data_IF_208802465581
#
_entry.id   IF_208802465581
#
_cell.length_a   1.000
_cell.length_b   1.000
_cell.length_c   1.000
_cell.angle_alpha   90.00
_cell.angle_beta   90.00
_cell.angle_gamma   90.00
#
_symmetry.space_group_name_H-M   'P 1'
#
loop_
_entity.id
_entity.type
_entity.pdbx_description
1 polymer ?
#
# COMPACT_ATOMS: atom_id res chain seq x y z
N UNK A 1 11.76 30.45 -34.42
CA UNK A 1 10.92 29.45 -34.80
C UNK A 1 10.79 28.58 -33.99
N UNK A 2 9.61 28.47 -33.19
CA UNK A 2 9.31 27.55 -32.02
C UNK A 2 9.25 26.45 -33.05
N UNK A 3 9.50 24.68 -32.94
CA UNK A 3 9.09 23.80 -33.80
C UNK A 3 7.90 23.58 -32.86
N UNK A 4 7.31 23.77 -33.44
CA UNK A 4 5.55 23.31 -33.11
C UNK A 4 5.29 21.84 -33.46
N UNK A 5 5.84 20.98 -32.46
CA UNK A 5 5.40 19.87 -32.43
C UNK A 5 4.38 19.25 -32.11
N UNK A 6 3.51 19.57 -31.61
CA UNK A 6 2.43 19.51 -31.10
C UNK A 6 1.04 20.15 -31.63
N UNK A 7 -0.02 19.61 -32.27
CA UNK A 7 -1.12 20.31 -32.39
C UNK A 7 -1.62 21.55 -30.98
N UNK A 8 -2.07 22.82 -31.58
CA UNK A 8 -2.47 23.39 -30.67
C UNK A 8 -4.41 23.43 -30.18
N UNK A 9 -4.70 22.84 -31.10
CA UNK A 9 -6.10 22.66 -30.60
C UNK A 9 -6.02 20.59 -31.34
N UNK A 10 -6.45 19.92 -30.01
CA UNK A 10 -6.39 18.33 -30.82
C UNK A 10 -8.12 18.60 -30.39
N UNK A 11 -9.36 17.39 -30.75
CA UNK A 11 -10.97 17.08 -30.62
C UNK A 11 -10.75 15.94 -30.83
N UNK A 12 -10.53 15.13 -29.57
CA UNK A 12 -10.36 13.77 -29.54
C UNK A 12 -12.20 13.15 -29.16
N UNK A 13 -12.58 12.79 -29.17
CA UNK A 13 -13.96 12.02 -29.24
C UNK A 13 -14.31 11.21 -27.70
N UNK A 14 -13.47 11.83 -26.84
CA UNK A 14 -13.62 11.09 -25.72
C UNK A 14 -14.86 9.78 -25.47
N UNK A 15 -15.92 10.35 -25.63
CA UNK A 15 -17.31 10.04 -25.18
C UNK A 15 -17.59 9.02 -26.29
N UNK A 16 -17.32 9.33 -27.82
CA UNK A 16 -17.33 7.75 -28.47
C UNK A 16 -16.79 6.72 -27.86
N UNK A 17 -15.85 6.80 -27.18
CA UNK A 17 -15.22 5.39 -26.71
C UNK A 17 -15.48 5.15 -25.06
N UNK A 18 -16.50 5.98 -24.66
CA UNK A 18 -16.99 5.65 -23.04
C UNK A 18 -17.10 4.68 -22.75
N UNK A 19 -17.94 3.61 -23.85
CA UNK A 19 -18.63 2.56 -23.51
C UNK A 19 -17.41 1.18 -23.43
N UNK A 20 -16.36 1.59 -24.37
CA UNK A 20 -14.99 0.22 -24.12
C UNK A 20 -14.13 0.61 -22.92
N UNK A 21 -14.04 2.10 -22.42
CA UNK A 21 -13.76 2.10 -21.08
C UNK A 21 -14.53 2.09 -20.01
N UNK A 22 -15.69 1.78 -19.96
CA UNK A 22 -17.07 1.49 -19.29
C UNK A 22 -16.60 -0.17 -18.96
N UNK A 23 -16.91 -0.58 -20.14
CA UNK A 23 -16.46 -2.40 -20.16
C UNK A 23 -15.26 -2.75 -19.41
N UNK A 24 -13.92 -2.14 -19.77
CA UNK A 24 -12.73 -2.12 -19.46
C UNK A 24 -12.25 -2.24 -17.67
N UNK A 25 -12.76 -1.14 -17.78
CA UNK A 25 -13.12 -0.41 -16.16
C UNK A 25 -13.82 -1.22 -15.25
N UNK A 26 -14.99 -1.89 -15.66
CA UNK A 26 -15.83 -2.99 -15.32
C UNK A 26 -15.16 -4.08 -14.72
N UNK A 27 -14.53 -4.34 -15.80
CA UNK A 27 -14.05 -6.07 -15.46
C UNK A 27 -12.54 -5.70 -14.95
N UNK A 28 -11.67 -5.04 -14.86
CA UNK A 28 -10.61 -4.49 -14.03
C UNK A 28 -11.05 -4.48 -12.61
N UNK A 29 -12.45 -3.53 -12.17
CA UNK A 29 -12.73 -3.80 -10.69
C UNK A 29 -13.48 -5.04 -10.71
N UNK A 30 -14.08 -6.17 -11.30
CA UNK A 30 -14.43 -7.14 -11.03
C UNK A 30 -13.34 -7.89 -11.08
N UNK A 31 -12.03 -8.37 -11.42
CA UNK A 31 -11.24 -8.76 -11.27
C UNK A 31 -10.29 -8.51 -10.01
N UNK A 32 -10.12 -7.61 -9.63
CA UNK A 32 -9.78 -6.31 -8.46
C UNK A 32 -10.23 -6.80 -6.99
N UNK A 33 -12.02 -7.11 -7.00
CA UNK A 33 -12.43 -7.07 -6.66
C UNK A 33 -12.47 -8.92 -5.82
N UNK A 34 -12.35 -9.67 -7.22
CA UNK A 34 -11.80 -11.03 -6.85
C UNK A 34 -10.58 -11.26 -6.65
N UNK A 35 -9.57 -10.85 -6.63
CA UNK A 35 -8.09 -11.38 -6.34
C UNK A 35 -8.29 -10.41 -4.92
N UNK A 36 -8.85 -9.86 -4.30
CA UNK A 36 -9.36 -8.83 -2.87
C UNK A 36 -9.84 -10.00 -1.64
N UNK A 37 -11.16 -10.46 -2.45
CA UNK A 37 -11.61 -11.86 -1.56
C UNK A 37 -10.88 -13.25 -1.71
N UNK A 38 -10.13 -13.24 -2.73
CA UNK A 38 -9.58 -14.77 -2.79
C UNK A 38 -7.87 -14.79 -2.01
N UNK A 39 -7.41 -13.96 -2.76
CA UNK A 39 -5.96 -13.91 -1.79
C UNK A 39 -5.66 -12.97 -0.95
N UNK A 40 -7.06 -11.77 -0.58
CA UNK A 40 -6.36 -11.23 0.32
C UNK A 40 -4.99 -10.00 0.04
N UNK A 41 -5.13 -8.89 1.35
CA UNK A 41 -3.67 -7.90 1.07
C UNK A 41 -2.21 -8.82 1.72
N UNK A 42 -1.56 -8.74 1.22
CA UNK A 42 0.00 -9.46 1.90
C UNK A 42 -0.01 -8.23 2.98
N UNK A 43 -0.19 -8.37 4.27
CA UNK A 43 0.03 -7.20 5.10
C UNK A 43 1.46 -6.72 5.59
N UNK A 44 1.98 -6.27 5.66
CA UNK A 44 3.35 -6.14 6.34
C UNK A 44 3.15 -5.72 7.82
N UNK A 45 4.55 -5.81 8.45
CA UNK A 45 4.73 -5.54 10.04
C UNK A 45 3.92 -4.61 10.54
N UNK A 46 3.88 -3.87 9.69
CA UNK A 46 3.04 -2.03 10.30
C UNK A 46 1.79 -2.93 10.98
N UNK A 47 1.16 -3.78 10.27
CA UNK A 47 -0.42 -4.15 10.32
C UNK A 47 -0.42 -5.88 10.83
N UNK A 48 0.53 -6.56 10.46
CA UNK A 48 0.35 -7.66 11.06
C UNK A 48 0.98 -7.93 12.14
N UNK A 49 1.83 -6.86 12.44
CA UNK A 49 2.82 -7.21 13.59
C UNK A 49 3.73 -8.12 13.26
N UNK A 50 4.95 -8.34 14.15
CA UNK A 50 6.38 -8.95 14.17
C UNK A 50 7.28 -8.57 13.80
N UNK A 51 8.46 -8.77 13.12
CA UNK A 51 10.09 -8.62 12.64
C UNK A 51 9.90 -8.83 11.37
N UNK A 52 10.80 -7.99 10.76
CA UNK A 52 11.26 -7.53 8.76
C UNK A 52 12.94 -7.35 9.26
N UNK A 53 13.41 -8.16 9.21
CA UNK A 53 14.69 -8.05 9.17
C UNK A 53 15.54 -8.23 7.63
N UNK A 54 16.84 -7.42 7.49
CA UNK A 54 17.22 -7.24 5.92
C UNK A 54 18.76 -7.19 6.04
N UNK A 55 19.30 -8.49 5.67
CA UNK A 55 20.30 -8.56 5.69
C UNK A 55 21.67 -8.91 4.92
N UNK A 56 22.27 -7.81 4.00
CA UNK A 56 23.02 -8.10 3.23
C UNK A 56 23.85 -9.06 2.91
N UNK A 57 23.19 -9.68 1.32
CA UNK A 57 23.67 -10.94 1.16
C UNK A 57 24.93 -11.12 0.87
N UNK A 58 25.52 -12.12 1.15
CA UNK A 58 26.99 -12.89 1.00
C UNK A 58 27.25 -13.85 1.15
N UNK A 59 28.46 -14.64 0.41
CA UNK A 59 28.85 -15.71 0.52
C UNK A 59 27.98 -16.68 1.65
N UNK A 60 28.51 -16.52 2.92
CA UNK A 60 28.00 -16.86 4.02
C UNK A 60 25.97 -16.15 4.66
N UNK A 61 26.35 -15.21 4.08
CA UNK A 61 24.53 -14.82 4.33
C UNK A 61 23.30 -15.31 3.15
N UNK A 62 22.96 -16.32 3.19
CA UNK A 62 22.30 -17.00 2.33
C UNK A 62 20.90 -17.45 2.73
N UNK A 63 19.95 -17.38 2.05
CA UNK A 63 18.47 -17.54 2.20
C UNK A 63 18.50 -19.40 3.14
N UNK A 64 19.01 -20.30 2.68
CA UNK A 64 19.62 -21.56 3.18
C UNK A 64 20.22 -21.66 4.45
N UNK A 65 21.25 -20.62 4.49
CA UNK A 65 22.13 -20.24 5.63
C UNK A 65 21.07 -19.97 7.00
N UNK A 66 20.17 -18.73 6.65
CA UNK A 66 19.47 -18.01 7.31
C UNK A 66 18.35 -18.84 7.94
N UNK A 67 17.90 -19.28 7.21
CA UNK A 67 16.80 -20.53 7.36
C UNK A 67 16.99 -21.78 8.06
N UNK A 68 18.43 -22.41 8.10
CA UNK A 68 18.87 -23.04 8.70
C UNK A 68 19.52 -23.03 10.12
N UNK A 69 20.12 -21.72 10.55
CA UNK A 69 19.98 -20.82 11.67
C UNK A 69 18.94 -20.77 12.93
N UNK A 70 17.80 -20.39 11.97
CA UNK A 70 16.23 -19.65 12.90
C UNK A 70 16.51 -20.13 13.60
N UNK A 71 15.98 -19.76 14.73
CA UNK A 71 15.45 -20.75 15.96
C UNK A 71 14.09 -20.64 15.72
N UNK A 72 12.96 -20.31 14.66
CA UNK A 72 11.80 -20.31 14.71
C UNK A 72 11.44 -20.63 13.41
N UNK A 73 9.78 -20.35 13.12
CA UNK A 73 9.45 -20.44 11.80
C UNK A 73 9.34 -18.87 11.61
N UNK A 74 10.03 -19.16 10.28
CA UNK A 74 10.41 -17.65 9.51
C UNK A 74 10.18 -17.62 8.34
N UNK A 75 9.60 -16.44 7.41
CA UNK A 75 9.44 -16.45 5.89
C UNK A 75 11.11 -16.14 5.81
N UNK A 76 11.42 -16.74 5.11
CA UNK A 76 12.86 -15.85 4.40
C UNK A 76 13.33 -16.28 3.10
N UNK A 77 12.99 -14.96 2.49
CA UNK A 77 13.30 -14.68 0.83
C UNK A 77 14.70 -14.14 0.31
N UNK A 78 14.95 -13.83 -0.50
CA UNK A 78 16.18 -12.76 -1.15
C UNK A 78 15.32 -12.08 -1.96
N UNK A 79 15.78 -11.00 -2.03
CA UNK A 79 14.81 -9.84 -2.96
C UNK A 79 16.31 -8.75 -3.57
N UNK A 80 16.28 -7.79 -4.62
CA UNK A 80 17.33 -7.18 -4.72
C UNK A 80 16.80 -5.42 -3.87
N UNK A 81 17.55 -4.85 -3.14
CA UNK A 81 17.26 -3.85 -2.51
C UNK A 81 17.21 -2.24 -3.67
N UNK A 82 16.78 -1.32 -3.09
CA UNK A 82 16.46 -0.04 -4.03
C UNK A 82 17.83 0.36 -4.47
N UNK A 83 18.48 0.31 -3.89
CA UNK A 83 20.39 0.26 -4.38
C UNK A 83 21.08 -0.77 -5.00
N UNK A 84 20.25 -1.67 -5.75
CA UNK A 84 20.77 -2.63 -6.23
C UNK A 84 21.54 -3.61 -5.33
N UNK A 85 21.74 -3.94 -4.19
CA UNK A 85 22.13 -4.94 -3.45
C UNK A 85 21.37 -5.88 -3.38
N UNK A 86 21.80 -7.36 -3.34
CA UNK A 86 21.16 -8.77 -2.93
C UNK A 86 20.83 -8.43 -1.84
N UNK A 87 19.26 -8.96 -1.04
CA UNK A 87 19.31 -8.79 0.15
C UNK A 87 19.12 -9.97 0.74
N UNK A 88 19.25 -10.44 1.94
CA UNK A 88 18.04 -11.56 2.43
C UNK A 88 16.76 -10.69 3.21
N UNK A 89 15.69 -11.25 3.44
CA UNK A 89 14.66 -10.81 4.13
C UNK A 89 13.98 -11.71 4.85
N UNK A 90 14.18 -11.20 5.92
CA UNK A 90 13.67 -12.37 7.15
C UNK A 90 12.63 -11.81 7.59
N UNK A 91 11.15 -12.49 7.30
CA UNK A 91 9.92 -12.08 8.30
C UNK A 91 9.47 -13.43 9.66
N UNK A 92 9.53 -12.40 10.85
CA UNK A 92 9.04 -13.41 11.76
C UNK A 92 8.13 -12.58 12.77
N UNK A 93 7.14 -13.91 13.29
CA UNK A 93 6.34 -13.61 14.62
C UNK A 93 6.75 -13.18 15.91
N UNK A 94 6.12 -13.61 17.05
CA UNK A 94 6.99 -13.68 18.49
C UNK A 94 7.06 -15.37 18.66
N UNK A 95 8.09 -15.09 19.08
CA UNK A 95 8.64 -16.75 19.46
C UNK A 95 7.74 -17.04 20.86
N UNK A 96 7.71 -18.40 21.29
CA UNK A 96 6.88 -18.95 22.49
C UNK A 96 7.72 -18.43 23.51
N UNK A 97 7.30 -18.01 24.41
CA UNK A 97 7.84 -17.69 25.70
C UNK A 97 8.94 -18.68 26.47
N UNK A 98 8.80 -19.85 25.97
CA UNK A 98 9.50 -21.06 26.73
C UNK A 98 11.11 -20.80 26.18
N UNK A 99 11.01 -20.26 25.01
CA UNK A 99 12.82 -19.83 24.03
C UNK A 99 13.31 -18.91 24.49
N UNK A 100 12.32 -17.90 25.10
CA UNK A 100 13.27 -16.19 25.80
C UNK A 100 13.73 -16.19 27.23
N UNK A 101 13.88 -17.55 27.33
CA UNK A 101 14.96 -17.61 28.64
C UNK A 101 14.13 -17.33 29.79
N UNK A 102 14.68 -17.86 31.17
CA UNK A 102 14.13 -18.32 32.91
C UNK A 102 13.72 -16.46 33.32
N UNK A 103 14.13 -15.34 32.65
CA UNK A 103 14.32 -14.08 33.03
C UNK A 103 13.22 -13.48 32.57
N UNK A 104 12.60 -13.87 31.23
CA UNK A 104 11.27 -13.63 30.41
C UNK A 104 10.10 -13.82 31.25
N UNK A 105 10.50 -15.27 31.05
CA UNK A 105 9.29 -16.53 32.07
C UNK A 105 9.15 -16.04 33.49
N UNK A 106 9.68 -15.26 34.15
CA UNK A 106 9.73 -14.62 35.47
C UNK A 106 8.96 -13.76 35.55
N UNK A 107 9.00 -12.69 34.33
CA UNK A 107 7.88 -11.75 34.10
C UNK A 107 6.48 -11.48 34.10
N UNK A 108 6.04 -10.81 34.33
CA UNK A 108 3.65 -10.91 34.67
C UNK A 108 3.94 -11.26 33.05
N UNK A 109 2.37 -11.35 33.17
CA UNK A 109 1.88 -11.28 31.72
C UNK A 109 1.69 -10.21 30.81
N UNK A 110 1.65 -9.17 31.64
CA UNK A 110 1.65 -8.11 30.79
C UNK A 110 2.26 -7.99 30.22
N UNK A 111 4.20 -7.98 31.39
CA UNK A 111 4.86 -7.32 31.07
C UNK A 111 5.95 -8.40 29.33
N UNK A 112 5.40 -9.86 29.42
CA UNK A 112 5.19 -10.62 28.83
C UNK A 112 5.00 -10.35 27.53
N UNK A 113 3.62 -9.90 27.31
CA UNK A 113 3.06 -9.40 26.17
C UNK A 113 3.65 -7.91 25.52
N UNK A 114 4.02 -7.05 26.38
CA UNK A 114 4.80 -6.29 26.11
C UNK A 114 6.43 -6.11 25.28
N UNK A 115 6.68 -7.10 25.75
CA UNK A 115 8.16 -7.39 25.70
C UNK A 115 8.38 -8.51 24.48
N UNK A 116 7.53 -9.43 24.49
CA UNK A 116 7.81 -10.52 23.63
C UNK A 116 8.64 -10.02 22.48
N UNK A 117 8.17 -9.73 21.38
CA UNK A 117 8.63 -8.95 20.05
C UNK A 117 9.71 -8.14 19.73
N UNK A 118 10.04 -7.68 21.61
CA UNK A 118 11.84 -7.39 21.74
C UNK A 118 12.53 -8.09 22.00
N UNK A 119 12.10 -9.07 23.00
CA UNK A 119 12.46 -10.43 23.25
C UNK A 119 13.20 -11.33 22.51
N UNK A 120 12.41 -11.49 21.10
CA UNK A 120 11.81 -12.24 20.33
C UNK A 120 12.85 -11.99 19.12
N UNK A 121 12.94 -10.28 18.97
CA UNK A 121 14.14 -9.95 17.97
C UNK A 121 15.25 -10.09 18.28
N UNK A 122 15.71 -9.79 20.07
CA UNK A 122 17.17 -10.19 20.61
C UNK A 122 17.56 -11.71 20.42
N UNK A 123 16.69 -12.53 21.03
CA UNK A 123 16.73 -13.92 20.35
C UNK A 123 17.46 -14.33 18.81
N UNK A 124 16.95 -13.86 17.83
CA UNK A 124 16.75 -14.09 16.58
C UNK A 124 18.25 -13.11 15.93
N UNK A 125 18.39 -12.02 16.20
CA UNK A 125 19.74 -11.51 15.91
C UNK A 125 21.12 -12.17 16.43
N UNK A 126 20.77 -12.21 17.93
CA UNK A 126 21.80 -12.93 18.92
C UNK A 126 22.19 -14.50 18.06
N UNK A 127 21.29 -15.05 17.58
CA UNK A 127 21.21 -16.28 17.01
C UNK A 127 22.10 -16.36 15.96
N UNK A 128 21.41 -15.43 14.92
CA UNK A 128 21.92 -15.01 13.70
C UNK A 128 23.21 -14.62 13.76
N UNK A 129 23.88 -13.98 14.59
CA UNK A 129 25.05 -13.32 14.23
C UNK A 129 25.96 -14.47 14.89
N UNK A 130 25.60 -15.36 15.86
CA UNK A 130 26.55 -16.66 16.41
C UNK A 130 26.81 -17.48 15.20
N UNK A 131 25.62 -17.85 14.27
CA UNK A 131 25.92 -18.78 13.24
C UNK A 131 26.78 -18.64 11.99
N UNK A 132 26.01 -17.41 11.75
CA UNK A 132 26.47 -16.89 10.88
C UNK A 132 27.98 -15.55 10.40
N UNK A 133 28.06 -15.66 11.48
CA UNK A 133 29.10 -14.31 11.70
C UNK A 133 28.52 -13.01 11.21
N UNK A 134 27.58 -12.48 11.43
CA UNK A 134 27.02 -11.38 10.81
C UNK A 134 27.14 -10.23 12.01
N UNK A 135 28.03 -9.19 11.24
CA UNK A 135 27.82 -8.14 12.18
C UNK A 135 27.19 -7.07 11.91
N UNK A 136 27.12 -5.63 12.63
CA UNK A 136 26.00 -4.89 12.39
C UNK A 136 25.76 -4.28 11.15
N UNK A 137 26.81 -3.92 10.51
CA UNK A 137 26.76 -3.63 9.17
C UNK A 137 26.13 -3.87 8.08
N UNK A 138 26.08 -5.38 8.49
CA UNK A 138 25.20 -6.59 7.47
C UNK A 138 23.85 -6.37 7.39
N UNK A 139 23.49 -5.64 8.60
CA UNK A 139 21.87 -5.90 9.13
C UNK A 139 21.73 -4.41 8.71
N UNK A 140 21.25 -4.53 7.55
CA UNK A 140 20.36 -3.27 7.16
C UNK A 140 18.81 -2.98 7.33
N UNK A 141 18.71 -3.51 7.79
CA UNK A 141 17.09 -3.30 8.38
C UNK A 141 16.96 -4.18 9.63
N UNK A 142 16.36 -3.46 10.89
CA UNK A 142 15.85 -4.70 11.89
C UNK A 142 14.34 -3.66 12.53
N UNK A 143 13.13 -4.05 11.72
CA UNK A 143 11.91 -3.56 12.28
C UNK A 143 11.00 -4.13 13.03
N UNK A 144 10.47 -4.12 14.20
CA UNK A 144 9.99 -4.54 14.76
C UNK A 144 8.66 -3.96 15.61
N UNK A 145 7.81 -4.50 15.23
CA UNK A 145 6.13 -4.06 15.78
C UNK A 145 5.38 -4.87 16.22
N UNK A 146 4.89 -4.51 17.60
CA UNK A 146 4.47 -5.46 18.61
C UNK A 146 2.97 -5.57 18.10
N UNK A 147 1.98 -6.38 18.53
CA UNK A 147 0.62 -6.44 18.38
C UNK A 147 -0.67 -5.94 18.46
N UNK A 148 -0.05 -5.27 19.70
CA UNK A 148 -1.12 -3.92 20.07
C UNK A 148 -0.92 -2.70 19.40
N UNK A 149 0.53 -2.20 18.89
CA UNK A 149 1.55 -1.58 17.80
C UNK A 149 0.15 -1.26 16.66
N UNK A 150 0.59 -2.42 16.24
CA UNK A 150 0.17 -3.31 14.67
C UNK A 150 -1.47 -2.92 15.11
N UNK A 151 -2.00 -3.29 15.92
CA UNK A 151 -3.84 -3.05 16.03
C UNK A 151 -3.80 -1.52 15.64
N UNK A 152 -3.30 -0.68 16.84
CA UNK A 152 -3.46 0.76 16.58
C UNK A 152 -3.21 1.43 15.23
N UNK A 153 -2.51 0.94 14.46
CA UNK A 153 -1.82 1.39 13.22
C UNK A 153 -2.73 1.08 11.90
N UNK A 154 -2.95 -0.58 12.55
CA UNK A 154 -4.18 -0.41 11.47
C UNK A 154 -5.57 0.09 11.38
N UNK A 155 -6.01 0.25 12.59
CA UNK A 155 -7.19 1.48 12.93
C UNK A 155 -6.95 2.93 12.59
N UNK A 156 -6.12 3.49 12.50
CA UNK A 156 -5.38 4.89 12.36
C UNK A 156 -5.23 5.03 11.10
N UNK A 157 -5.03 3.81 10.25
CA UNK A 157 -4.72 4.00 8.79
C UNK A 157 -6.25 3.96 8.38
N UNK A 158 -6.94 2.85 8.33
CA UNK A 158 -8.66 2.81 7.65
C UNK A 158 -8.92 3.84 8.18
N UNK A 159 -9.08 4.88 9.34
CA UNK A 159 -9.89 5.62 9.59
C UNK A 159 -9.26 7.19 9.13
N UNK A 160 -7.92 7.12 8.27
CA UNK A 160 -7.11 8.13 8.22
C UNK A 160 -7.83 7.83 6.35
N UNK A 161 -7.93 6.82 5.91
CA UNK A 161 -8.42 6.81 4.77
C UNK A 161 -10.07 7.33 4.59
N UNK A 162 -11.08 6.63 5.53
CA UNK A 162 -12.35 6.77 5.73
C UNK A 162 -12.50 8.56 5.44
N UNK A 163 -11.69 9.08 6.72
CA UNK A 163 -12.15 10.44 6.88
C UNK A 163 -11.51 11.17 6.03
N UNK A 164 -10.71 10.88 5.42
CA UNK A 164 -10.54 11.58 3.97
C UNK A 164 -11.18 11.53 2.48
N UNK A 165 -11.79 10.23 2.52
CA UNK A 165 -13.11 10.47 1.47
C UNK A 165 -14.10 11.09 1.78
N UNK A 166 -14.35 10.89 3.30
CA UNK A 166 -15.96 11.69 3.84
C UNK A 166 -15.45 13.32 3.23
N UNK A 167 -14.05 13.83 3.96
CA UNK A 167 -13.80 14.70 3.63
C UNK A 167 -14.03 15.63 2.18
N UNK A 168 -13.34 14.66 1.52
CA UNK A 168 -13.52 14.82 -0.09
C UNK A 168 -15.06 15.13 -0.82
N UNK A 169 -16.08 13.82 -0.44
CA UNK A 169 -17.29 13.92 -0.65
C UNK A 169 -18.01 15.02 0.13
N UNK A 170 -17.69 15.56 1.37
CA UNK A 170 -17.93 17.08 1.93
C UNK A 170 -18.01 18.10 0.74
N UNK A 171 -16.58 18.50 0.91
CA UNK A 171 -15.80 19.34 -0.34
C UNK A 171 -16.75 19.12 -1.71
N UNK A 172 -16.39 18.30 -2.57
CA UNK A 172 -17.39 18.26 -3.88
C UNK A 172 -18.84 18.36 -3.78
N UNK A 173 -19.62 17.86 -2.72
CA UNK A 173 -20.96 18.43 -2.40
C UNK A 173 -20.81 20.21 -2.30
N UNK A 174 -20.57 20.88 -1.82
CA UNK A 174 -20.45 22.13 -1.49
C UNK A 174 -19.75 22.78 -2.95
N UNK A 175 -18.90 21.63 -3.24
CA UNK A 175 -18.15 22.78 -4.73
C UNK A 175 -19.09 22.85 -6.13
N UNK A 176 -19.58 21.52 -5.78
CA UNK A 176 -20.23 21.17 -7.42
C UNK A 176 -21.75 20.86 -7.22
N UNK A 177 -22.93 20.66 -8.12
CA UNK A 177 -24.05 19.97 -8.00
C UNK A 177 -23.85 18.34 -7.77
N UNK A 178 -24.59 17.72 -7.22
CA UNK A 178 -24.73 16.75 -6.21
C UNK A 178 -24.32 15.30 -7.50
N UNK A 179 -24.99 15.65 -8.60
CA UNK A 179 -24.41 14.64 -9.92
C UNK A 179 -23.33 14.61 -10.05
N UNK A 180 -22.05 15.65 -10.18
CA UNK A 180 -20.88 15.55 -9.97
C UNK A 180 -20.27 14.78 -9.20
N UNK A 181 -20.80 14.94 -7.29
CA UNK A 181 -20.21 14.40 -6.29
C UNK A 181 -20.17 13.17 -6.42
N UNK A 182 -21.65 12.38 -6.66
CA UNK A 182 -21.56 10.48 -7.32
C UNK A 182 -20.57 10.75 -8.18
N UNK A 183 -20.47 11.09 -9.23
CA UNK A 183 -19.35 10.84 -10.35
C UNK A 183 -17.72 10.67 -9.88
N UNK A 184 -17.47 12.03 -9.02
CA UNK A 184 -16.35 11.69 -8.60
C UNK A 184 -15.93 10.71 -7.53
N UNK A 185 -17.25 10.35 -6.60
CA UNK A 185 -16.70 9.35 -5.55
C UNK A 185 -16.67 8.26 -6.58
N UNK A 186 -17.27 7.81 -7.70
CA UNK A 186 -17.13 6.44 -8.40
C UNK A 186 -15.80 6.45 -8.75
N UNK A 187 -15.18 7.60 -9.54
CA UNK A 187 -14.00 7.57 -9.87
C UNK A 187 -12.94 7.22 -9.20
N UNK A 188 -12.82 7.79 -7.98
CA UNK A 188 -12.47 7.45 -6.64
C UNK A 188 -11.94 6.24 -6.19
N UNK A 189 -13.62 5.76 -6.13
CA UNK A 189 -13.59 4.49 -5.52
C UNK A 189 -12.72 3.70 -6.16
N UNK A 190 -13.17 3.71 -7.98
CA UNK A 190 -12.82 2.81 -9.18
C UNK A 190 -11.17 2.80 -9.07
N UNK A 191 -10.69 4.05 -8.83
CA UNK A 191 -9.21 3.96 -8.58
C UNK A 191 -8.66 3.60 -7.14
N UNK A 192 -9.07 3.50 -6.22
CA UNK A 192 -8.48 2.80 -4.75
C UNK A 192 -9.16 1.50 -5.04
N UNK A 193 -10.12 0.67 -5.66
CA UNK A 193 -10.35 -0.36 -5.55
C UNK A 193 -9.33 -1.37 -6.47
N UNK A 194 -9.03 -0.47 -7.84
CA UNK A 194 -8.28 -1.68 -8.65
C UNK A 194 -6.75 -1.28 -8.13
N UNK A 195 -6.17 -0.32 -7.58
CA UNK A 195 -5.48 -0.12 -6.68
C UNK A 195 -4.74 -0.60 -5.88
N UNK A 196 -5.67 -1.27 -5.29
CA UNK A 196 -5.99 -2.06 -4.07
C UNK A 196 -5.84 -3.63 -4.84
N UNK A 197 -6.52 -3.34 -5.50
CA UNK A 197 -6.49 -5.16 -6.43
C UNK A 197 -5.27 -5.68 -7.24
N UNK A 198 -4.52 -4.55 -7.25
CA UNK A 198 -3.38 -5.10 -8.24
C UNK A 198 -1.80 -5.24 -6.83
N UNK A 199 -2.34 -4.67 -5.57
CA UNK A 199 -1.20 -5.41 -4.42
C UNK A 199 -1.88 -6.55 -4.51
N UNK A 200 -3.45 -6.72 -4.20
CA UNK A 200 -3.73 -8.44 -4.14
C UNK A 200 -3.53 -9.33 -4.96
N UNK A 201 -3.53 -9.08 -6.20
CA UNK A 201 -2.77 -9.82 -7.08
C UNK A 201 -1.38 -10.12 -7.50
N UNK A 202 -0.96 -9.20 -7.21
CA UNK A 202 1.07 -9.36 -7.07
C UNK A 202 1.44 -9.55 -5.91
N UNK A 203 0.53 -9.57 -5.18
CA UNK A 203 0.92 -10.17 -3.02
C UNK A 203 1.96 -9.11 -3.04
N UNK A 204 2.19 -7.86 -3.49
CA UNK A 204 2.94 -6.71 -2.98
C UNK A 204 2.52 -6.35 -1.24
N UNK A 205 3.80 -6.04 -0.49
CA UNK A 205 3.64 -5.96 1.09
C UNK A 205 2.43 -4.74 0.85
N UNK A 206 1.71 -4.56 1.97
CA UNK A 206 0.85 -3.53 2.43
C UNK A 206 0.79 -3.21 3.69
N UNK A 207 1.61 -1.65 3.92
CA UNK A 207 2.28 -1.30 4.96
C UNK A 207 2.20 0.28 5.34
N UNK A 208 2.71 1.01 5.87
CA UNK A 208 1.53 2.45 6.17
C UNK A 208 2.70 3.03 5.03
N UNK A 209 3.43 3.00 4.03
CA UNK A 209 4.03 3.68 2.94
C UNK A 209 3.05 3.26 2.05
N UNK A 210 2.38 2.01 1.73
CA UNK A 210 1.60 1.75 0.95
C UNK A 210 -0.04 3.08 1.16
N UNK A 211 -0.49 3.39 2.42
CA UNK A 211 -1.61 3.97 2.67
C UNK A 211 -1.09 5.57 2.43
N UNK A 212 0.04 6.21 2.50
CA UNK A 212 0.53 7.25 2.14
C UNK A 212 0.56 7.46 0.86
N UNK A 213 0.73 6.62 -0.29
CA UNK A 213 1.00 6.31 -1.79
C UNK A 213 -0.53 6.36 -2.37
N UNK A 214 -1.41 5.63 -1.46
CA UNK A 214 -2.79 5.39 -2.02
C UNK A 214 -3.54 6.97 -1.62
N UNK A 215 -3.27 7.82 -0.63
CA UNK A 215 -3.72 9.00 0.19
C UNK A 215 -3.39 10.05 -1.03
N UNK A 216 -1.61 9.77 -1.65
CA UNK A 216 -1.21 10.70 -3.03
C UNK A 216 -2.12 10.39 -4.01
N UNK A 217 -2.41 9.08 -4.31
CA UNK A 217 -3.16 8.87 -5.49
C UNK A 217 -4.49 9.20 -5.71
N UNK A 218 -5.08 9.16 -4.31
CA UNK A 218 -6.67 10.02 -4.40
C UNK A 218 -6.39 11.02 -4.40
N UNK A 219 -5.56 12.29 -3.79
CA UNK A 219 -5.45 13.86 -4.00
C UNK A 219 -4.97 14.27 -5.17
N UNK A 220 -4.25 13.35 -5.89
CA UNK A 220 -3.95 13.68 -7.66
C UNK A 220 -5.22 13.24 -8.66
N UNK A 221 -6.05 12.15 -8.53
CA UNK A 221 -6.96 11.55 -9.28
C UNK A 221 -8.08 12.89 -9.30
N UNK A 222 -8.39 13.17 -7.75
CA UNK A 222 -9.30 13.84 -7.74
C UNK A 222 -9.20 15.27 -8.23
N UNK A 223 -7.98 16.09 -8.39
CA UNK A 223 -7.37 17.01 -8.78
C UNK A 223 -8.19 17.58 -10.17
N UNK A 224 -7.41 16.05 -10.23
CA UNK A 224 -7.57 16.19 -12.07
C UNK A 224 -9.17 15.82 -12.39
N UNK A 225 -9.92 15.22 -11.49
CA UNK A 225 -11.34 14.95 -11.82
C UNK A 225 -12.11 16.68 -11.44
N UNK A 226 -11.42 17.47 -10.40
CA UNK A 226 -11.79 18.41 -10.57
C UNK A 226 -11.94 19.72 -11.13
N UNK A 227 -10.98 19.77 -11.94
CA UNK A 227 -10.44 20.43 -13.20
C UNK A 227 -10.80 20.08 -14.27
N UNK A 228 -11.56 18.99 -14.36
CA UNK A 228 -12.50 18.17 -15.87
C UNK A 228 -13.87 18.62 -15.38
N UNK A 229 -14.47 18.63 -14.40
CA UNK A 229 -15.62 18.75 -13.50
C UNK A 229 -15.91 20.89 -14.12
N UNK A 230 -15.07 21.25 -13.47
CA UNK A 230 -15.08 22.72 -13.83
C UNK A 230 -15.22 23.02 -15.33
N UNK A 231 -14.22 22.44 -16.04
CA UNK A 231 -13.92 22.75 -17.56
C UNK A 231 -15.39 22.65 -18.43
N UNK A 232 -16.18 21.15 -17.53
CA UNK A 232 -17.49 21.05 -18.15
C UNK A 232 -18.42 22.07 -17.74
N UNK A 233 -18.63 22.47 -16.68
CA UNK A 233 -19.36 23.16 -16.17
C UNK A 233 -19.52 24.71 -17.05
N UNK A 234 -18.20 24.91 -17.09
CA UNK A 234 -17.77 26.34 -17.75
C UNK A 234 -17.93 26.15 -19.31
N UNK A 235 -17.95 25.22 -20.17
CA UNK A 235 -18.45 25.06 -21.21
C UNK A 235 -20.07 24.78 -21.49
N UNK A 236 -20.56 24.09 -20.67
CA UNK A 236 -22.19 23.72 -20.29
C UNK A 236 -22.73 25.49 -20.40
N UNK A 237 -21.86 26.19 -19.59
CA UNK A 237 -22.85 27.69 -19.63
C UNK A 237 -22.60 28.27 -20.59
N UNK A 238 -21.71 28.28 -21.29
CA UNK A 238 -21.37 28.74 -22.71
C UNK A 238 -22.42 28.30 -23.74
N UNK A 239 -21.96 26.66 -23.78
CA UNK A 239 -23.26 26.14 -25.17
C UNK A 239 -24.33 25.07 -24.80
N UNK A 240 -25.30 26.25 -23.84
CA UNK A 240 -26.82 25.71 -23.57
C UNK A 240 -27.60 24.84 -24.36
N UNK A 241 -27.52 25.00 -25.48
CA UNK A 241 -28.07 24.52 -26.44
C UNK A 241 -27.28 23.07 -27.13
N UNK A 242 -25.94 23.13 -27.09
CA UNK A 242 -25.29 21.96 -27.35
C UNK A 242 -25.49 20.34 -26.27
N UNK A 243 -25.43 19.27 -27.22
CA UNK A 243 -25.50 18.04 -26.41
C UNK A 243 -24.51 17.95 -25.29
N UNK A 244 -24.91 17.27 -24.04
CA UNK A 244 -23.48 17.20 -23.17
C UNK A 244 -22.49 16.68 -23.18
N UNK A 245 -22.55 15.34 -24.72
CA UNK A 245 -21.68 14.89 -25.06
C UNK A 245 -21.04 15.47 -25.88
N UNK A 246 -21.00 16.30 -26.54
CA UNK A 246 -20.19 17.21 -27.58
C UNK A 246 -19.91 18.31 -26.97
N UNK A 247 -20.26 18.87 -25.55
CA UNK A 247 -19.80 19.70 -24.61
C UNK A 247 -18.85 18.77 -23.52
N UNK A 248 -18.55 17.68 -23.60
CA UNK A 248 -17.70 16.98 -22.71
C UNK A 248 -16.64 16.58 -23.52
N UNK A 249 -16.31 16.78 -25.35
CA UNK A 249 -15.77 16.43 -26.10
C UNK A 249 -14.62 17.53 -25.94
N UNK A 250 -14.93 18.53 -25.84
CA UNK A 250 -14.38 20.69 -25.92
C UNK A 250 -13.26 20.29 -25.02
#
# INVERSE_FOLDING_TARGET
MLLKLWPQQTNVSFMSARLIGAVISSLLIASSVFFLATRGLNFGVDFAGGTVMELEQTDTITVEAVRSAMPLNADVNSAVGTDARSIVVVKYGEADASVLGDEFQALSPAEQAERATGATNELVTSTLKDALGITDEQILRNDSVGPKVSQELFRDGITALVAALVLMLIYIWFRFEWQFSVGAVAALAHDVIITLGVFAFLQMEFNLTTIAALLTIIGYSMNDTVVVFDRVREEKRKYKKMPDKEVINL
#
